data_IF_437985143468
#
_entry.id   IF_437985143468
#
_cell.length_a   1.000
_cell.length_b   1.000
_cell.length_c   1.000
_cell.angle_alpha   90.00
_cell.angle_beta   90.00
_cell.angle_gamma   90.00
#
_symmetry.space_group_name_H-M   'P 1'
#
loop_
_entity.id
_entity.type
_entity.pdbx_description
1 polymer ?
#
# COMPACT_ATOMS: atom_id res chain seq x y z
N UNK A 1 -14.87 -9.09 -17.29
CA UNK A 1 -16.36 -9.26 -16.81
C UNK A 1 -16.67 -7.85 -16.16
N UNK A 2 -17.49 -7.08 -16.08
CA UNK A 2 -18.26 -6.13 -15.70
C UNK A 2 -18.69 -6.49 -14.46
N UNK A 3 -18.82 -5.74 -13.62
CA UNK A 3 -19.44 -6.49 -12.13
C UNK A 3 -20.75 -6.12 -12.35
N UNK A 4 -21.62 -6.71 -11.67
CA UNK A 4 -22.99 -6.28 -11.53
C UNK A 4 -23.22 -5.09 -10.42
N UNK A 5 -24.70 -4.39 -10.43
CA UNK A 5 -24.79 -3.66 -9.67
C UNK A 5 -24.83 -4.08 -7.82
N UNK A 6 -25.26 -5.22 -7.57
CA UNK A 6 -25.20 -5.97 -6.62
C UNK A 6 -23.54 -5.95 -6.11
N UNK A 7 -22.86 -7.01 -7.20
CA UNK A 7 -21.55 -6.62 -6.32
C UNK A 7 -20.94 -5.88 -6.29
N UNK A 8 -20.85 -4.53 -7.00
CA UNK A 8 -20.90 -3.26 -6.32
C UNK A 8 -20.93 -2.61 -5.22
N UNK A 9 -22.36 -2.95 -5.08
CA UNK A 9 -23.02 -2.57 -3.46
C UNK A 9 -22.33 -3.40 -2.45
N UNK A 10 -22.13 -4.84 -2.85
CA UNK A 10 -21.65 -5.71 -1.90
C UNK A 10 -20.19 -5.24 -1.67
N UNK A 11 -19.29 -5.17 -2.45
CA UNK A 11 -17.82 -4.55 -2.65
C UNK A 11 -17.75 -3.09 -1.58
N UNK A 12 -18.64 -2.48 -1.78
CA UNK A 12 -18.81 -1.32 -1.27
C UNK A 12 -19.31 -0.93 0.50
N UNK A 13 -19.69 -2.11 0.38
CA UNK A 13 -20.56 -2.20 1.56
C UNK A 13 -19.17 -3.22 2.44
N UNK A 14 -18.66 -4.10 2.05
CA UNK A 14 -17.20 -4.81 2.71
C UNK A 14 -16.42 -3.96 2.93
N UNK A 15 -15.77 -2.78 1.94
CA UNK A 15 -14.21 -1.79 2.14
C UNK A 15 -15.17 -0.96 2.67
N UNK A 16 -16.31 -0.25 3.18
CA UNK A 16 -16.77 0.61 4.09
C UNK A 16 -16.23 -0.21 5.55
N UNK A 17 -16.70 -1.29 6.09
CA UNK A 17 -16.18 -2.31 7.41
C UNK A 17 -14.76 -2.78 7.39
N UNK A 18 -14.19 -2.75 6.35
CA UNK A 18 -12.47 -2.82 6.39
C UNK A 18 -11.71 -2.15 5.40
N UNK A 19 -12.23 -0.27 5.76
CA UNK A 19 -11.71 0.19 4.98
C UNK A 19 -9.77 0.83 5.14
N UNK A 20 -9.52 0.15 6.73
CA UNK A 20 -8.12 0.38 6.66
C UNK A 20 -7.35 -0.54 6.23
N UNK A 21 -7.58 -1.88 6.48
CA UNK A 21 -7.31 -2.99 5.96
C UNK A 21 -7.30 -3.19 4.02
N UNK A 22 -8.53 -2.24 3.68
CA UNK A 22 -8.56 -2.27 2.20
C UNK A 22 -7.18 -1.09 1.62
N UNK A 23 -7.16 -0.23 2.27
CA UNK A 23 -6.32 0.61 2.17
C UNK A 23 -4.85 0.61 2.53
N UNK A 24 -4.49 -0.41 3.78
CA UNK A 24 -3.32 -0.98 3.54
C UNK A 24 -3.12 -1.90 2.29
N UNK A 25 -3.34 -2.57 1.82
CA UNK A 25 -3.66 -3.37 0.47
C UNK A 25 -2.92 -2.55 -0.48
N UNK A 26 -4.02 -1.35 -0.68
CA UNK A 26 -4.41 -0.73 -1.76
C UNK A 26 -2.59 0.13 -1.95
N UNK A 27 -2.21 0.51 -0.91
CA UNK A 27 -0.83 1.12 -1.01
C UNK A 27 0.20 0.50 -1.13
N UNK A 28 0.00 -0.75 -0.07
CA UNK A 28 1.09 -1.85 -0.46
C UNK A 28 1.17 -2.14 -1.65
N UNK A 29 0.42 -2.73 -2.61
CA UNK A 29 0.33 -2.64 -3.82
C UNK A 29 0.76 -1.48 -5.11
N UNK A 30 -0.20 -0.12 -4.99
CA UNK A 30 0.89 0.79 -5.47
C UNK A 30 2.17 0.93 -5.25
N UNK A 31 2.96 0.74 -3.81
CA UNK A 31 4.28 1.48 -3.74
C UNK A 31 5.15 0.29 -4.39
N UNK A 32 4.54 -0.98 -4.34
CA UNK A 32 5.41 -2.14 -5.35
C UNK A 32 5.07 -1.81 -6.84
N UNK A 33 4.43 -0.84 -7.58
CA UNK A 33 3.98 -0.86 -8.78
C UNK A 33 4.98 0.23 -9.41
N UNK A 34 5.41 1.00 -8.38
CA UNK A 34 5.72 1.90 -8.58
C UNK A 34 7.11 1.03 -8.22
N UNK A 35 7.74 1.27 -7.88
CA UNK A 35 9.33 0.65 -7.85
C UNK A 35 9.77 0.08 -8.82
N UNK A 36 8.56 -0.97 -9.40
CA UNK A 36 8.81 -1.79 -10.07
C UNK A 36 8.79 -0.93 -11.81
N UNK A 37 8.04 -0.64 -11.56
CA UNK A 37 7.79 -0.06 -13.11
C UNK A 37 7.59 0.98 -13.56
N UNK A 38 8.19 2.31 -12.43
CA UNK A 38 7.42 3.84 -12.56
C UNK A 38 8.50 4.40 -11.81
N UNK A 39 9.52 4.31 -11.00
CA UNK A 39 10.55 5.03 -10.44
C UNK A 39 11.43 4.92 -11.50
N UNK A 40 12.70 6.14 -11.16
CA UNK A 40 13.85 6.43 -11.63
C UNK A 40 14.76 6.39 -10.61
N UNK A 41 15.98 6.05 -10.86
CA UNK A 41 17.30 5.76 -9.94
C UNK A 41 17.17 6.55 -8.79
N UNK A 42 16.84 7.71 -8.35
CA UNK A 42 16.61 8.99 -7.67
C UNK A 42 15.41 8.33 -6.80
N UNK A 43 14.72 8.09 -7.21
CA UNK A 43 13.42 8.20 -6.66
C UNK A 43 13.62 7.00 -5.65
N UNK A 44 14.46 5.78 -6.01
CA UNK A 44 14.89 4.45 -5.67
C UNK A 44 15.90 5.00 -4.53
N UNK A 45 16.91 5.51 -4.51
CA UNK A 45 17.71 6.18 -3.67
C UNK A 45 17.14 6.81 -2.45
N UNK A 46 15.77 7.85 -3.20
CA UNK A 46 15.42 8.19 -1.55
C UNK A 46 14.50 7.37 -0.99
N UNK A 47 13.86 6.54 -1.83
CA UNK A 47 12.96 5.44 -1.14
C UNK A 47 13.66 4.39 0.04
N UNK A 48 15.20 3.94 -0.33
CA UNK A 48 15.68 3.49 0.64
C UNK A 48 16.01 3.81 1.80
N UNK A 49 16.26 5.10 1.48
CA UNK A 49 16.54 5.91 2.75
C UNK A 49 15.20 5.86 3.93
N UNK A 50 14.28 5.98 3.02
CA UNK A 50 12.97 6.07 4.11
C UNK A 50 12.74 4.73 4.66
N UNK A 51 13.20 3.73 3.95
CA UNK A 51 12.82 1.85 4.08
C UNK A 51 13.94 1.84 5.07
N UNK A 52 14.97 2.48 4.76
CA UNK A 52 15.74 2.48 6.30
C UNK A 52 15.54 2.64 7.67
N UNK A 53 15.31 4.42 7.81
CA UNK A 53 15.26 5.09 8.75
C UNK A 53 13.54 4.36 9.64
N UNK A 54 12.55 3.54 8.55
CA UNK A 54 11.51 3.44 8.86
C UNK A 54 11.53 2.08 10.05
N UNK A 55 12.79 0.94 9.00
CA UNK A 55 12.86 -0.14 10.18
C UNK A 55 13.94 -0.01 11.10
N UNK A 56 14.58 1.11 11.26
CA UNK A 56 15.57 1.25 12.33
C UNK A 56 14.22 1.77 13.60
N UNK A 57 12.78 2.59 13.06
CA UNK A 57 12.01 2.94 14.12
C UNK A 57 11.22 2.06 14.56
N UNK A 58 10.94 0.63 13.96
CA UNK A 58 10.31 -0.42 14.14
C UNK A 58 11.31 -1.50 14.81
N UNK A 59 12.45 -1.64 14.95
CA UNK A 59 12.97 -2.77 15.55
C UNK A 59 13.37 -1.83 17.20
N UNK A 60 13.99 -0.29 16.78
CA UNK A 60 14.24 0.38 18.10
C UNK A 60 13.37 0.83 18.84
N UNK A 61 11.67 0.32 18.54
CA UNK A 61 10.86 0.60 19.65
C UNK A 61 10.89 -1.40 20.29
N UNK A 62 11.97 -2.07 20.46
CA UNK A 62 11.40 -3.21 20.63
C UNK A 62 12.38 -3.50 22.12
N UNK A 63 12.84 -2.12 22.66
CA UNK A 63 13.60 -2.34 24.18
C UNK A 63 12.39 -1.84 25.09
#
# INVERSE_FOLDING_TARGET
MVLTDAQKRANKKWHKNNRERANYIAMRSSARSFIRNKSTTDDLEELEHIIKTRKIELNGNAL
#
